data_IF_135546642713
#
_entry.id   IF_135546642713
#
_cell.length_a   1.000
_cell.length_b   1.000
_cell.length_c   1.000
_cell.angle_alpha   90.00
_cell.angle_beta   90.00
_cell.angle_gamma   90.00
#
_symmetry.space_group_name_H-M   'P 1'
#
loop_
_entity.id
_entity.type
_entity.pdbx_description
1 polymer ?
#
# COMPACT_ATOMS: atom_id res chain seq x y z
N UNK A 1 -1.39 -4.06 -27.57
CA UNK A 1 -1.17 -3.42 -26.21
C UNK A 1 -2.95 -2.71 -26.06
N UNK A 2 -3.67 -3.53 -25.65
CA UNK A 2 -5.15 -3.48 -24.47
C UNK A 2 -4.98 -3.93 -23.02
N UNK A 3 -6.44 -3.75 -22.51
CA UNK A 3 -6.73 -4.14 -21.35
C UNK A 3 -6.38 -5.66 -20.54
N UNK A 4 -5.21 -5.64 -20.05
CA UNK A 4 -4.89 -7.04 -19.74
C UNK A 4 -6.27 -7.53 -18.38
N UNK A 5 -6.33 -6.95 -17.62
CA UNK A 5 -7.26 -7.05 -16.59
C UNK A 5 -8.02 -5.81 -15.82
N UNK A 6 -8.96 -6.68 -15.15
CA UNK A 6 -9.74 -5.38 -14.47
C UNK A 6 -10.66 -5.75 -13.26
N UNK A 7 -10.04 -4.97 -12.11
CA UNK A 7 -10.62 -5.38 -10.82
C UNK A 7 -11.51 -4.64 -10.50
N UNK A 8 -12.72 -5.19 -9.48
CA UNK A 8 -13.49 -3.80 -8.74
C UNK A 8 -13.45 -4.56 -7.27
N UNK A 9 -13.59 -3.55 -6.54
CA UNK A 9 -12.72 -3.40 -5.25
C UNK A 9 -13.96 -3.90 -4.69
N UNK A 10 -13.78 -5.44 -3.61
CA UNK A 10 -14.64 -6.06 -2.93
C UNK A 10 -15.24 -5.72 -1.31
N UNK A 11 -14.59 -4.93 -1.01
CA UNK A 11 -15.33 -3.93 0.19
C UNK A 11 -14.78 -2.34 -0.24
N UNK A 12 -15.80 -1.81 -1.29
CA UNK A 12 -15.96 0.18 -0.99
C UNK A 12 -16.14 0.46 -0.11
N UNK A 13 -15.39 1.49 0.27
CA UNK A 13 -15.22 2.27 1.64
C UNK A 13 -16.64 3.16 1.84
N UNK A 14 -17.52 3.27 0.50
CA UNK A 14 -18.80 4.32 0.63
C UNK A 14 -19.81 3.37 -0.30
N UNK A 15 -20.04 2.55 0.45
CA UNK A 15 -21.01 1.42 -0.08
C UNK A 15 -22.41 1.89 -0.70
N UNK A 16 -22.69 3.03 -0.02
CA UNK A 16 -23.77 4.26 -0.80
C UNK A 16 -24.31 4.04 -2.70
N UNK A 17 -22.41 4.58 -2.95
CA UNK A 17 -22.29 4.92 -3.90
C UNK A 17 -21.77 4.03 -5.08
N UNK A 18 -21.43 2.84 -4.63
CA UNK A 18 -20.00 2.12 -5.21
C UNK A 18 -20.86 0.33 -4.58
N UNK A 19 -21.00 -0.23 -5.79
CA UNK A 19 -21.35 -1.36 -4.93
C UNK A 19 -19.91 -2.41 -5.60
N UNK A 20 -19.74 -3.36 -4.81
CA UNK A 20 -18.73 -4.08 -4.11
C UNK A 20 -18.40 -5.11 -5.77
N UNK A 21 -17.31 -5.29 -6.04
CA UNK A 21 -16.94 -6.48 -6.35
C UNK A 21 -17.10 -7.95 -6.00
N UNK A 22 -17.15 -8.97 -6.45
CA UNK A 22 -17.52 -10.10 -5.83
C UNK A 22 -16.06 -11.57 -6.38
N UNK A 23 -15.28 -11.05 -7.05
CA UNK A 23 -13.73 -11.59 -7.36
C UNK A 23 -12.31 -11.43 -7.08
N UNK A 24 -11.79 -11.87 -6.69
CA UNK A 24 -10.15 -11.19 -6.50
C UNK A 24 -9.42 -11.39 -8.12
N UNK A 25 -8.84 -10.42 -8.53
CA UNK A 25 -8.04 -10.52 -9.77
C UNK A 25 -6.00 -10.90 -9.68
N UNK A 26 -6.24 -11.78 -10.35
CA UNK A 26 -4.70 -12.79 -10.74
C UNK A 26 -4.92 -12.56 -12.34
N UNK A 27 -3.45 -11.78 -12.91
CA UNK A 27 -3.48 -12.08 -13.85
C UNK A 27 -2.03 -11.84 -14.44
N UNK A 28 -1.56 -12.55 -15.48
CA UNK A 28 0.05 -12.58 -15.75
C UNK A 28 0.51 -11.12 -16.79
N UNK A 29 1.56 -10.14 -15.73
CA UNK A 29 1.94 -9.20 -16.53
C UNK A 29 3.63 -9.68 -16.59
N UNK A 30 4.34 -9.43 -18.12
CA UNK A 30 5.86 -9.55 -18.13
C UNK A 30 6.62 -11.05 -17.15
N UNK A 31 6.15 -11.93 -17.32
CA UNK A 31 5.92 -12.93 -16.87
C UNK A 31 5.97 -13.10 -14.87
N UNK A 32 5.41 -11.88 -14.45
CA UNK A 32 5.06 -12.12 -13.09
C UNK A 32 3.77 -12.46 -12.94
N UNK A 33 2.97 -13.28 -11.84
CA UNK A 33 1.45 -13.44 -11.46
C UNK A 33 1.27 -12.23 -10.97
N UNK A 34 0.27 -11.18 -10.83
CA UNK A 34 0.00 -10.04 -10.45
C UNK A 34 -1.17 -10.04 -9.95
N UNK A 35 -1.58 -9.52 -8.46
CA UNK A 35 -2.58 -9.45 -8.06
C UNK A 35 -3.35 -7.53 -7.92
N UNK A 36 -4.30 -7.66 -7.65
CA UNK A 36 -4.58 -6.22 -7.48
C UNK A 36 -5.67 -6.04 -5.89
N UNK A 37 -5.29 -5.23 -4.93
CA UNK A 37 -6.02 -5.06 -4.20
C UNK A 37 -6.17 -3.84 -3.85
N UNK A 38 -7.18 -3.15 -3.74
CA UNK A 38 -7.24 -1.51 -3.52
C UNK A 38 -8.25 -0.78 -2.12
N UNK A 39 -6.82 -0.30 -1.86
CA UNK A 39 -7.30 0.64 -0.31
C UNK A 39 -7.81 -0.77 0.63
N UNK A 40 -9.26 -0.27 1.12
CA UNK A 40 -9.33 -0.90 2.74
C UNK A 40 -9.52 -2.47 2.12
N UNK A 41 -9.55 -2.76 1.01
CA UNK A 41 -9.45 -4.66 0.86
C UNK A 41 -7.69 -5.17 1.40
N UNK A 42 -6.55 -4.40 1.38
CA UNK A 42 -5.43 -4.51 1.24
C UNK A 42 -5.37 -4.58 3.48
N UNK A 43 -6.51 -3.99 3.91
CA UNK A 43 -6.86 -3.97 5.65
C UNK A 43 -7.31 -5.66 5.91
N UNK A 44 -7.73 -5.80 5.00
CA UNK A 44 -8.86 -7.41 4.95
C UNK A 44 -7.75 -8.46 4.54
N UNK A 45 -7.04 -9.32 5.69
CA UNK A 45 -6.27 -10.27 5.50
C UNK A 45 -5.99 -11.02 4.61
N UNK A 46 -7.29 -11.49 4.54
CA UNK A 46 -8.12 -12.89 3.89
C UNK A 46 -8.16 -12.46 2.72
N UNK A 47 -8.17 -11.38 1.96
CA UNK A 47 -8.11 -11.17 0.13
C UNK A 47 -6.62 -10.71 -0.05
N UNK A 48 -5.82 -10.22 0.50
CA UNK A 48 -3.93 -10.48 0.46
C UNK A 48 -4.04 -12.15 0.88
N UNK A 49 -4.46 -13.12 1.32
CA UNK A 49 -4.30 -14.29 1.42
C UNK A 49 -5.22 -15.01 0.37
N UNK A 50 -5.95 -15.09 -0.38
CA UNK A 50 -6.41 -15.13 -1.38
C UNK A 50 -6.01 -15.33 -2.25
N UNK A 51 -5.86 -13.70 -2.66
CA UNK A 51 -5.82 -13.87 -4.11
C UNK A 51 -3.60 -13.96 -4.05
N UNK A 52 -2.53 -14.07 -2.88
CA UNK A 52 -1.32 -15.03 -2.70
C UNK A 52 -1.47 -16.28 -3.48
N UNK A 53 -2.76 -16.94 -3.12
CA UNK A 53 -3.47 -18.46 -3.21
C UNK A 53 -3.75 -18.96 -4.60
N UNK A 54 -4.19 -17.91 -5.05
CA UNK A 54 -4.69 -17.89 -6.38
C UNK A 54 -3.15 -17.54 -7.68
N UNK A 55 -2.09 -17.45 -6.79
CA UNK A 55 -0.68 -17.47 -7.31
C UNK A 55 0.05 -16.39 -7.54
N UNK A 56 -0.36 -15.31 -6.52
CA UNK A 56 -0.17 -13.77 -7.34
C UNK A 56 1.30 -13.94 -6.32
N UNK A 57 2.45 -13.26 -7.05
CA UNK A 57 3.60 -12.72 -6.62
C UNK A 57 3.96 -11.60 -6.12
N UNK A 58 3.60 -10.54 -7.16
CA UNK A 58 3.56 -9.40 -6.72
C UNK A 58 1.83 -8.52 -6.63
N UNK A 59 1.76 -7.98 -5.85
CA UNK A 59 0.32 -7.30 -4.93
C UNK A 59 0.71 -5.38 -5.39
N UNK A 60 -0.19 -4.97 -6.59
CA UNK A 60 -0.32 -3.79 -6.32
C UNK A 60 -1.46 -3.35 -5.58
N UNK A 61 -1.21 -2.31 -4.90
CA UNK A 61 -1.96 -1.92 -3.73
C UNK A 61 -2.45 -0.35 -3.54
N UNK A 62 -2.94 -0.16 -4.65
CA UNK A 62 -2.98 1.42 -4.72
C UNK A 62 -4.18 1.83 -3.30
N UNK A 63 -3.73 3.03 -2.70
CA UNK A 63 -4.20 3.18 -1.70
C UNK A 63 -4.93 4.92 -1.92
N UNK A 64 -5.88 5.08 -0.75
CA UNK A 64 -6.04 6.74 -0.39
C UNK A 64 -6.31 6.95 0.92
N UNK A 65 -4.44 7.15 1.91
CA UNK A 65 -4.96 6.69 3.30
C UNK A 65 -4.00 8.13 3.65
N UNK A 66 -4.59 8.98 4.59
CA UNK A 66 -3.66 9.56 5.71
C UNK A 66 -3.93 10.38 6.74
N UNK A 67 -3.45 11.06 7.47
CA UNK A 67 -2.97 11.18 8.82
C UNK A 67 -4.82 11.95 9.35
N UNK A 68 -5.58 10.91 9.50
CA UNK A 68 -6.68 11.33 10.24
C UNK A 68 -7.22 10.59 11.65
N UNK A 69 -8.42 10.98 12.26
CA UNK A 69 -8.26 9.98 13.21
C UNK A 69 -9.25 8.83 13.38
N UNK A 70 -8.81 8.10 14.22
CA UNK A 70 -9.52 6.82 14.29
C UNK A 70 -8.92 6.43 15.46
N UNK A 71 -10.06 5.26 16.21
CA UNK A 71 -10.23 4.19 17.00
C UNK A 71 -8.73 4.20 17.65
N UNK A 72 -7.95 4.14 16.35
CA UNK A 72 -6.45 3.72 16.68
C UNK A 72 -5.04 4.77 17.90
N UNK A 73 -5.02 4.55 18.80
CA UNK A 73 -3.81 5.10 19.07
C UNK A 73 -3.20 6.13 17.99
N UNK A 74 -2.43 7.23 19.02
CA UNK A 74 -2.37 8.29 18.12
C UNK A 74 -2.54 8.75 16.49
N UNK A 75 -3.70 8.07 16.14
CA UNK A 75 -4.14 8.56 14.70
C UNK A 75 -4.89 9.59 15.07
N UNK A 76 -4.49 10.95 14.05
CA UNK A 76 -4.93 11.70 14.44
C UNK A 76 -4.41 13.23 13.35
N UNK A 77 -5.05 14.12 12.92
CA UNK A 77 -4.79 15.38 11.70
C UNK A 77 -3.33 16.03 11.96
N UNK A 78 -2.63 15.74 11.18
CA UNK A 78 -1.73 16.56 10.63
C UNK A 78 -1.87 18.31 10.37
N UNK A 79 -1.66 19.08 11.45
CA UNK A 79 -2.08 20.75 11.25
C UNK A 79 -1.16 21.30 10.01
N UNK A 80 -2.42 21.59 9.88
CA UNK A 80 -1.85 22.13 8.22
C UNK A 80 -0.79 23.42 8.27
N UNK A 81 -0.59 24.03 9.07
CA UNK A 81 0.85 24.52 9.42
C UNK A 81 2.02 24.38 9.01
N UNK A 82 2.06 22.76 9.59
CA UNK A 82 3.30 21.77 8.63
C UNK A 82 3.22 21.84 7.38
N UNK A 83 1.96 21.52 6.63
CA UNK A 83 1.90 21.33 4.82
C UNK A 83 2.33 22.52 4.55
N UNK A 84 1.64 23.69 5.12
CA UNK A 84 1.80 25.24 4.42
C UNK A 84 3.56 25.71 4.68
N UNK A 85 4.33 25.25 5.62
CA UNK A 85 5.64 25.34 5.86
C UNK A 85 6.79 24.34 5.32
N UNK A 86 6.01 23.12 4.68
CA UNK A 86 7.15 22.78 3.90
C UNK A 86 8.09 22.75 3.35
N UNK A 87 8.13 23.95 2.44
CA UNK A 87 9.97 23.97 1.63
C UNK A 87 10.39 24.55 2.54
N UNK A 88 9.95 25.68 4.01
CA UNK A 88 10.84 25.97 4.58
C UNK A 88 11.06 25.30 5.82
N UNK A 89 10.11 23.85 5.94
CA UNK A 89 10.52 23.35 7.07
C UNK A 89 10.22 21.86 6.75
N UNK A 90 10.85 21.34 6.00
CA UNK A 90 10.48 20.06 5.43
C UNK A 90 10.41 19.07 6.60
N UNK A 91 11.43 19.31 7.64
CA UNK A 91 11.90 18.24 8.22
C UNK A 91 10.76 18.10 9.43
N UNK A 92 10.16 18.78 9.76
CA UNK A 92 8.89 18.92 10.71
C UNK A 92 7.21 18.31 10.06
N UNK A 93 7.37 18.53 9.00
CA UNK A 93 6.32 17.88 8.31
C UNK A 93 6.78 16.07 8.21
N UNK A 94 7.65 15.94 7.55
CA UNK A 94 8.73 14.75 7.72
C UNK A 94 8.51 13.83 8.87
N UNK A 95 8.80 14.38 9.87
CA UNK A 95 8.30 13.71 11.37
C UNK A 95 7.08 13.59 11.64
N UNK A 96 5.63 14.05 11.35
CA UNK A 96 4.51 14.16 11.52
C UNK A 96 4.48 12.97 10.54
N UNK A 97 4.08 12.85 9.21
CA UNK A 97 4.42 11.92 8.32
C UNK A 97 4.79 10.50 8.40
N UNK A 98 6.17 10.90 9.08
CA UNK A 98 6.91 9.22 9.29
C UNK A 98 6.35 8.75 10.93
N UNK A 99 5.51 9.60 11.72
CA UNK A 99 5.01 9.54 12.92
C UNK A 99 3.87 8.48 12.93
N UNK A 100 3.15 8.47 14.25
CA UNK A 100 2.35 7.87 14.24
C UNK A 100 0.70 8.12 13.53
N UNK A 101 1.15 8.81 12.96
CA UNK A 101 -0.20 9.24 12.04
C UNK A 101 -0.21 9.03 10.68
N UNK A 102 0.67 8.34 10.09
CA UNK A 102 1.60 8.24 8.86
C UNK A 102 1.86 7.37 8.65
N UNK A 103 3.67 7.14 8.60
CA UNK A 103 4.13 5.95 7.88
C UNK A 103 4.25 5.09 8.97
N UNK A 104 4.10 5.34 10.67
CA UNK A 104 4.38 4.25 11.58
C UNK A 104 2.96 3.43 11.85
N UNK A 105 2.15 3.59 11.57
CA UNK A 105 0.99 3.43 11.36
C UNK A 105 0.50 2.19 9.76
N UNK A 106 1.31 2.59 8.77
CA UNK A 106 1.33 1.90 7.40
C UNK A 106 2.47 0.09 7.87
N UNK A 107 3.65 0.78 8.81
CA UNK A 107 4.60 -0.18 9.33
C UNK A 107 3.97 -1.04 9.87
N UNK A 108 2.53 -0.85 10.93
CA UNK A 108 2.25 -2.48 11.60
C UNK A 108 1.42 -3.54 11.07
N UNK A 109 1.19 -3.23 9.82
CA UNK A 109 0.26 -4.22 8.92
C UNK A 109 0.68 -4.48 7.37
N UNK A 110 1.52 -3.25 6.81
CA UNK A 110 1.36 -3.55 5.36
C UNK A 110 2.56 -4.34 5.09
N UNK A 111 4.15 -4.61 5.92
CA UNK A 111 5.19 -5.36 6.19
C UNK A 111 4.90 -6.94 6.01
N UNK A 112 3.54 -6.58 7.00
CA UNK A 112 3.17 -8.31 7.39
C UNK A 112 2.51 -8.89 6.20
N UNK A 113 1.64 -8.31 5.29
CA UNK A 113 1.13 -8.77 4.20
C UNK A 113 1.80 -9.52 3.20
N UNK A 114 3.28 -8.34 3.00
CA UNK A 114 3.85 -9.31 1.67
C UNK A 114 4.42 -10.81 2.91
N UNK A 115 5.08 -10.44 4.40
CA UNK A 115 5.65 -11.11 4.52
C UNK A 115 5.12 -12.39 4.62
N UNK A 116 3.63 -12.69 5.39
CA UNK A 116 2.85 -13.86 5.96
C UNK A 116 2.81 -14.22 4.48
N UNK A 117 2.11 -13.89 3.53
CA UNK A 117 2.10 -14.18 2.01
C UNK A 117 3.69 -14.99 0.86
N UNK A 118 4.51 -14.42 1.20
CA UNK A 118 5.79 -14.45 0.61
C UNK A 118 5.65 -13.55 -0.73
N UNK A 119 4.82 -12.49 -0.82
CA UNK A 119 4.97 -11.82 -2.42
C UNK A 119 5.58 -10.32 -2.14
N UNK A 120 5.33 -9.98 -3.03
CA UNK A 120 5.76 -8.74 -2.98
C UNK A 120 4.63 -7.83 -3.61
N UNK A 121 4.83 -6.38 -2.33
CA UNK A 121 4.16 -5.94 -2.28
C UNK A 121 4.09 -4.22 -3.12
N UNK A 122 3.40 -3.41 -3.77
CA UNK A 122 3.40 -2.08 -4.61
C UNK A 122 2.24 -1.70 -4.02
N UNK A 123 2.60 -0.75 -2.84
CA UNK A 123 1.94 -0.11 -2.33
C UNK A 123 2.46 1.48 -2.76
N UNK A 124 1.16 1.83 -3.19
CA UNK A 124 0.93 3.73 -3.67
C UNK A 124 -0.39 4.22 -2.64
N UNK A 125 0.49 5.46 -2.82
CA UNK A 125 -0.85 6.19 -1.50
C UNK A 125 -0.13 8.01 -1.98
N UNK A 126 -1.36 8.89 -2.32
CA UNK A 126 -1.26 10.21 -2.84
C UNK A 126 -0.39 11.12 -1.95
N UNK A 127 -0.45 12.18 -1.69
CA UNK A 127 0.68 13.08 -1.20
C UNK A 127 -0.10 14.39 -1.41
N UNK A 128 -0.18 15.19 -0.18
CA UNK A 128 -1.31 16.45 -0.28
C UNK A 128 -2.63 16.29 -0.12
N UNK A 129 -3.51 17.44 -0.70
CA UNK A 129 -4.39 17.24 -0.23
C UNK A 129 -5.69 16.35 -0.53
N UNK A 130 -6.75 16.13 -0.64
CA UNK A 130 -7.72 15.67 -1.22
C UNK A 130 -8.77 15.95 -0.47
N UNK A 131 -9.68 16.92 -0.54
CA UNK A 131 -10.76 17.60 0.23
C UNK A 131 -9.80 18.11 1.21
N UNK A 132 -10.55 18.17 2.45
CA UNK A 132 -9.84 18.50 3.46
C UNK A 132 -9.29 17.61 4.12
N UNK A 133 -8.41 16.16 3.96
CA UNK A 133 -7.77 15.63 4.28
C UNK A 133 -6.63 15.52 3.66
N UNK A 134 -4.90 15.92 4.18
CA UNK A 134 -4.00 15.61 4.39
C UNK A 134 -3.21 14.03 4.24
N UNK A 135 -2.99 13.53 2.81
CA UNK A 135 -2.61 12.68 2.50
C UNK A 135 -0.64 12.37 2.66
N UNK A 136 -0.53 11.40 3.76
CA UNK A 136 1.01 11.22 3.69
C UNK A 136 1.99 10.81 2.70
N UNK A 137 1.16 10.49 1.50
CA UNK A 137 2.00 9.97 0.64
C UNK A 137 2.85 8.75 1.46
N UNK A 138 4.19 8.33 1.43
CA UNK A 138 4.85 6.98 1.52
C UNK A 138 4.51 5.61 0.84
N UNK A 139 4.53 6.02 -0.32
CA UNK A 139 4.31 4.86 -1.18
C UNK A 139 5.56 4.35 -1.10
N UNK A 140 5.56 2.80 -1.23
CA UNK A 140 6.82 2.03 -1.09
C UNK A 140 6.18 0.04 -1.84
N UNK A 141 7.53 0.09 -1.76
CA UNK A 141 7.89 -1.27 -2.90
C UNK A 141 8.37 -2.35 -1.51
N UNK A 142 7.34 -3.44 -0.86
CA UNK A 142 7.79 -4.68 0.04
C UNK A 142 8.65 -5.77 -0.60
N UNK A 143 9.31 -6.30 -0.11
CA UNK A 143 10.00 -7.89 -0.64
C UNK A 143 8.80 -8.29 0.16
N UNK A 144 9.11 -10.12 -0.13
CA UNK A 144 8.59 -10.71 0.29
C UNK A 144 8.72 -11.31 1.72
N UNK A 145 9.82 -10.72 2.16
CA UNK A 145 10.62 -10.73 3.55
C UNK A 145 10.18 -9.62 4.68
N UNK A 146 9.09 -9.09 4.13
CA UNK A 146 8.37 -7.57 4.66
C UNK A 146 9.67 -6.52 4.79
N UNK A 147 10.43 -6.29 3.91
CA UNK A 147 11.71 -5.62 3.80
C UNK A 147 11.49 -4.34 3.04
N UNK A 148 10.95 -2.91 3.36
CA UNK A 148 10.89 -1.89 2.56
C UNK A 148 12.27 -1.77 1.22
N UNK A 149 12.30 -2.17 0.31
CA UNK A 149 13.28 -1.97 -1.07
C UNK A 149 13.60 -0.32 -1.54
N UNK A 150 12.37 0.38 -1.23
CA UNK A 150 11.94 1.80 -2.11
C UNK A 150 10.92 1.86 -1.02
N UNK A 151 11.13 3.82 -1.07
CA UNK A 151 9.85 4.52 -0.27
C UNK A 151 10.08 5.75 -0.96
N UNK A 152 9.15 6.62 -0.97
CA UNK A 152 8.91 8.02 -1.98
C UNK A 152 8.87 8.60 -0.16
N UNK A 153 9.86 9.33 -0.21
CA UNK A 153 10.20 10.68 0.91
C UNK A 153 9.47 12.13 0.40
N UNK A 154 9.66 12.04 -0.92
CA UNK A 154 9.34 13.52 -1.35
C UNK A 154 7.48 14.03 -0.96
N UNK A 155 7.71 15.32 -0.97
CA UNK A 155 6.25 16.00 -0.85
C UNK A 155 5.74 16.45 -2.25
N UNK A 156 6.20 15.95 -3.62
CA UNK A 156 5.85 16.26 -4.52
C UNK A 156 5.45 14.87 -5.45
N UNK A 157 5.13 14.72 -6.52
CA UNK A 157 5.23 13.39 -7.17
C UNK A 157 6.02 12.95 -7.81
N UNK A 158 6.35 11.71 -7.43
CA UNK A 158 7.48 10.94 -7.50
C UNK A 158 7.37 9.82 -7.93
N UNK A 159 8.83 9.03 -8.69
CA UNK A 159 8.51 7.52 -8.43
C UNK A 159 10.05 6.98 -8.41
N UNK A 160 8.99 5.92 -7.65
CA UNK A 160 10.32 4.78 -6.87
C UNK A 160 10.53 3.26 -7.34
N UNK A 161 11.33 3.10 -8.09
CA UNK A 161 11.99 1.92 -8.55
C UNK A 161 12.70 1.24 -7.93
N UNK A 162 12.25 -0.62 -7.75
CA UNK A 162 12.98 -1.21 -7.33
C UNK A 162 13.41 -2.51 -8.28
N UNK A 163 14.23 -3.43 -7.65
CA UNK A 163 14.69 -4.64 -8.53
C UNK A 163 13.39 -5.87 -7.91
N UNK A 164 13.09 -6.39 -8.43
CA UNK A 164 12.44 -7.88 -7.66
C UNK A 164 13.12 -9.10 -8.88
N UNK A 165 13.21 -9.90 -7.48
CA UNK A 165 13.44 -11.24 -8.52
C UNK A 165 12.69 -12.70 -7.94
N UNK A 166 12.60 -13.12 -9.26
CA UNK A 166 11.34 -14.70 -8.92
C UNK A 166 12.82 -15.40 -7.46
N UNK A 167 13.72 -15.57 -7.50
CA UNK A 167 14.36 -16.18 -6.68
C UNK A 167 13.48 -15.59 -5.50
N UNK A 168 13.83 -14.89 -5.08
CA UNK A 168 13.13 -14.29 -3.27
C UNK A 168 11.79 -14.73 -3.16
N UNK A 169 10.51 -14.75 -4.12
CA UNK A 169 9.55 -15.31 -4.09
C UNK A 169 9.91 -16.76 -3.80
N UNK A 170 10.95 -17.30 -3.98
CA UNK A 170 10.90 -19.10 -4.01
C UNK A 170 11.64 -19.13 -2.85
N UNK A 171 12.07 -18.74 -2.55
CA UNK A 171 12.80 -18.29 -0.78
C UNK A 171 11.61 -18.37 -0.06
N UNK A 172 11.59 -17.19 -0.09
CA UNK A 172 10.27 -16.15 1.23
C UNK A 172 9.35 -17.57 1.31
N UNK A 173 8.77 -18.01 0.21
CA UNK A 173 7.72 -19.06 0.21
C UNK A 173 7.52 -20.13 0.85
N UNK A 174 8.56 -20.70 -0.05
CA UNK A 174 8.83 -22.65 -0.01
C UNK A 174 8.60 -23.14 0.80
N UNK A 175 8.47 -22.79 2.37
CA UNK A 175 8.67 -23.62 3.25
C UNK A 175 7.12 -23.11 4.01
N UNK A 176 6.78 -22.15 4.05
CA UNK A 176 6.01 -21.38 4.79
C UNK A 176 4.35 -21.73 4.82
N UNK A 177 3.82 -22.09 3.64
CA UNK A 177 2.47 -22.88 2.79
C UNK A 177 2.46 -23.91 1.68
N UNK A 178 3.75 -24.96 2.23
CA UNK A 178 3.79 -26.47 2.04
C UNK A 178 3.36 -27.19 3.27
#
# INVERSE_FOLDING_TARGET
DGLIARYRKIHPFISKYMSAGDAYCVFDLLGWKCGILICYDNNVIENVRATSLLGAELIFAPHVTGCTPSAMPHRDYVADKYWQNRENDPVSLRMEFDGPKGRRWLMRWLPARAYDNGVYYAFTNPIGYDGDHLKNGNSMIIDPYGEVLSEIKSFENDISISKITKEKIKLSGGWRYK
#
